data_IF_075854240477
#
_entry.id   IF_075854240477
#
_cell.length_a   1.000
_cell.length_b   1.000
_cell.length_c   1.000
_cell.angle_alpha   90.00
_cell.angle_beta   90.00
_cell.angle_gamma   90.00
#
_symmetry.space_group_name_H-M   'P 1'
#
loop_
_entity.id
_entity.type
_entity.pdbx_description
1 polymer ?
#
# COMPACT_ATOMS: atom_id res chain seq x y z
N UNK A 1 -9.88 9.03 15.41
CA UNK A 1 -9.17 9.11 13.70
C UNK A 1 -9.31 7.77 13.24
N UNK A 2 -9.88 7.82 11.99
CA UNK A 2 -10.39 6.89 11.04
C UNK A 2 -9.29 6.75 10.18
N UNK A 3 -8.67 5.49 9.94
CA UNK A 3 -7.75 5.93 9.02
C UNK A 3 -7.51 4.55 8.02
N UNK A 4 -8.05 4.98 6.87
CA UNK A 4 -8.12 3.60 5.88
C UNK A 4 -6.69 2.87 5.26
N UNK A 5 -6.82 2.40 4.94
CA UNK A 5 -5.52 1.56 3.90
C UNK A 5 -6.10 1.49 2.58
N UNK A 6 -4.91 2.14 1.78
CA UNK A 6 -5.41 2.07 0.54
C UNK A 6 -4.38 1.19 -0.70
N UNK A 7 -4.67 -0.18 -0.62
CA UNK A 7 -4.18 -1.26 -1.12
C UNK A 7 -3.80 -1.21 -3.08
N UNK A 8 -3.09 -0.91 -2.97
CA UNK A 8 -2.99 -0.58 -4.43
C UNK A 8 -2.39 -1.96 -5.06
N UNK A 9 -2.96 -2.31 -5.93
CA UNK A 9 -2.90 -3.86 -6.70
C UNK A 9 -3.13 -3.43 -7.98
N UNK A 10 -3.17 -2.42 -8.72
CA UNK A 10 -3.28 -2.42 -10.23
C UNK A 10 -2.23 -1.95 -11.37
N UNK A 11 -1.14 -2.31 -10.52
CA UNK A 11 0.06 -2.27 -11.49
C UNK A 11 0.45 -3.27 -12.62
N UNK A 12 0.79 -3.03 -13.77
CA UNK A 12 1.78 -3.71 -14.25
C UNK A 12 2.68 -4.41 -14.20
N UNK A 13 2.34 -5.85 -14.01
CA UNK A 13 3.34 -6.53 -13.90
C UNK A 13 4.22 -7.18 -15.47
N UNK A 14 4.82 -6.01 -15.96
CA UNK A 14 5.26 -6.07 -17.37
C UNK A 14 6.80 -6.76 -17.40
N UNK A 15 6.99 -6.64 -16.54
CA UNK A 15 8.92 -7.27 -15.79
C UNK A 15 8.73 -8.96 -15.48
N UNK A 16 7.87 -9.04 -14.75
CA UNK A 16 7.39 -10.64 -14.46
C UNK A 16 6.88 -11.14 -15.89
N UNK A 17 6.49 -11.08 -17.35
CA UNK A 17 6.19 -12.08 -17.95
C UNK A 17 4.15 -12.42 -17.29
N UNK A 18 4.02 -12.14 -16.32
CA UNK A 18 2.81 -12.93 -15.37
C UNK A 18 2.33 -12.00 -14.47
N UNK A 19 0.78 -12.31 -14.02
CA UNK A 19 0.48 -11.57 -13.01
C UNK A 19 1.40 -12.05 -11.71
N UNK A 20 2.12 -10.99 -11.43
CA UNK A 20 2.60 -11.39 -9.94
C UNK A 20 1.89 -11.50 -8.76
N UNK A 21 0.53 -11.11 -8.49
CA UNK A 21 0.10 -10.86 -7.31
C UNK A 21 -0.47 -12.18 -7.25
N UNK A 22 -0.96 -13.07 -8.55
CA UNK A 22 -1.22 -14.82 -8.25
C UNK A 22 -0.17 -15.60 -8.31
N UNK A 23 1.09 -15.28 -8.01
CA UNK A 23 2.33 -16.22 -7.58
C UNK A 23 1.95 -16.80 -6.28
N UNK A 24 1.81 -18.07 -6.55
CA UNK A 24 1.54 -19.18 -5.22
C UNK A 24 2.87 -18.37 -3.75
N UNK A 25 2.61 -18.56 -2.64
CA UNK A 25 3.57 -18.45 -1.26
C UNK A 25 2.92 -19.25 -0.53
N UNK A 26 3.36 -20.72 -0.72
CA UNK A 26 2.53 -21.50 0.31
C UNK A 26 1.17 -21.76 0.11
N UNK A 27 0.37 -21.30 1.24
CA UNK A 27 -0.92 -21.42 1.42
C UNK A 27 -1.65 -19.86 0.90
N UNK A 28 -0.57 -19.36 0.49
CA UNK A 28 -1.00 -17.46 -0.15
C UNK A 28 -0.66 -17.42 -1.16
N UNK A 29 -0.60 -15.83 -1.66
CA UNK A 29 -0.36 -15.21 -2.97
C UNK A 29 0.65 -14.18 -3.10
N UNK A 30 1.20 -14.11 -3.29
CA UNK A 30 2.14 -12.71 -3.30
C UNK A 30 1.35 -11.29 -2.47
N UNK A 31 0.71 -11.25 -3.52
CA UNK A 31 -0.49 -10.04 -3.39
C UNK A 31 -1.39 -10.16 -2.67
N UNK A 32 -1.63 -11.37 -1.59
CA UNK A 32 -2.24 -11.09 -0.55
C UNK A 32 -1.87 -11.51 0.78
N UNK A 33 -0.22 -11.78 1.26
CA UNK A 33 0.49 -11.46 2.00
C UNK A 33 0.58 -10.25 3.03
N UNK A 34 0.84 -8.97 1.73
CA UNK A 34 0.58 -7.57 2.88
C UNK A 34 -0.69 -7.24 2.73
N UNK A 35 -2.30 -7.81 2.11
CA UNK A 35 -3.64 -7.53 2.23
C UNK A 35 -3.86 -8.44 3.81
N UNK A 36 -3.30 -9.42 3.98
CA UNK A 36 -3.70 -9.95 5.93
C UNK A 36 -2.87 -9.49 6.55
N UNK A 37 -1.73 -8.82 6.61
CA UNK A 37 -1.08 -7.80 7.21
C UNK A 37 -1.94 -6.90 7.72
N UNK A 38 -2.38 -6.10 6.63
CA UNK A 38 -3.61 -4.85 6.64
C UNK A 38 -4.42 -4.82 7.74
N UNK A 39 -5.38 -6.08 6.98
CA UNK A 39 -6.51 -7.13 7.73
C UNK A 39 -6.28 -6.80 9.39
N UNK A 40 -5.17 -7.67 9.62
CA UNK A 40 -5.10 -7.89 11.28
C UNK A 40 -4.24 -6.03 11.67
N UNK A 41 -4.50 -4.89 10.83
CA UNK A 41 -4.01 -3.79 11.81
C UNK A 41 -5.38 -2.94 12.48
N UNK A 42 -5.19 -1.64 12.78
CA UNK A 42 -6.38 -1.50 13.65
C UNK A 42 -6.84 0.01 12.29
N UNK A 43 -6.33 -0.59 11.19
CA UNK A 43 -7.03 0.19 10.05
C UNK A 43 -8.48 0.07 9.95
N UNK A 44 -9.44 1.13 9.82
CA UNK A 44 -11.19 1.31 9.63
C UNK A 44 -11.36 0.65 8.37
N UNK A 45 -11.15 0.37 7.29
CA UNK A 45 -11.23 0.10 6.06
C UNK A 45 -10.03 -0.26 5.00
N UNK A 46 -10.19 -1.14 4.48
CA UNK A 46 -8.99 -1.48 3.20
C UNK A 46 -9.63 -1.10 1.83
N UNK A 47 -9.40 -0.07 1.30
CA UNK A 47 -9.36 -0.23 -0.13
C UNK A 47 -8.53 -0.53 -0.73
N UNK A 48 -9.28 -2.04 -1.78
CA UNK A 48 -8.07 -2.66 -2.84
C UNK A 48 -8.71 -2.23 -4.27
N UNK A 49 -7.72 -1.44 -4.68
CA UNK A 49 -7.84 -0.85 -5.67
C UNK A 49 -6.93 -2.03 -6.68
N UNK A 50 -7.62 -2.66 -7.53
CA UNK A 50 -7.61 -3.56 -8.61
C UNK A 50 -8.01 -3.07 -10.70
N UNK A 51 -7.14 -3.24 -11.15
CA UNK A 51 -7.50 -3.20 -12.36
C UNK A 51 -9.24 -3.55 -12.67
N UNK A 52 -9.66 -2.97 -13.48
CA UNK A 52 -10.97 -3.25 -14.37
C UNK A 52 -11.67 -4.67 -14.19
N UNK A 53 -10.79 -5.08 -15.04
CA UNK A 53 -11.13 -6.53 -15.18
C UNK A 53 -9.83 -7.63 -14.85
N UNK A 54 -9.37 -7.24 -13.39
CA UNK A 54 -9.01 -8.39 -12.69
C UNK A 54 -10.12 -9.07 -11.76
N UNK A 55 -9.73 -10.59 -12.12
CA UNK A 55 -10.63 -11.50 -11.44
C UNK A 55 -10.84 -11.67 -9.90
N UNK A 56 -9.36 -10.96 -9.41
CA UNK A 56 -8.96 -11.03 -8.03
C UNK A 56 -8.77 -12.34 -7.49
N UNK A 57 -8.29 -13.78 -7.82
CA UNK A 57 -8.05 -15.15 -7.86
C UNK A 57 -6.94 -14.73 -6.68
N UNK A 58 -6.10 -14.21 -6.78
CA UNK A 58 -4.78 -13.58 -5.76
C UNK A 58 -5.48 -13.27 -4.23
N UNK A 59 -6.64 -13.20 -4.10
CA UNK A 59 -7.42 -12.75 -3.03
C UNK A 59 -7.82 -14.10 -2.60
N UNK A 60 -7.83 -14.50 -0.96
CA UNK A 60 -8.37 -15.86 -0.49
C UNK A 60 -10.05 -15.11 0.01
N UNK A 61 -10.70 -16.35 -0.22
CA UNK A 61 -11.97 -15.96 -0.27
C UNK A 61 -12.13 -15.39 1.21
N UNK A 62 -11.78 -16.18 2.01
CA UNK A 62 -11.97 -15.47 3.49
C UNK A 62 -11.54 -14.04 3.96
N UNK A 63 -10.65 -13.41 3.11
CA UNK A 63 -9.94 -12.48 3.24
C UNK A 63 -11.01 -10.95 2.20
N UNK A 64 -11.74 -11.65 1.32
CA UNK A 64 -12.61 -11.01 0.14
C UNK A 64 -13.94 -10.67 1.47
N UNK A 65 -14.23 -11.71 1.94
CA UNK A 65 -15.31 -11.41 2.85
C UNK A 65 -15.47 -11.24 4.54
N UNK A 66 -13.93 -10.69 4.40
CA UNK A 66 -13.42 -10.05 5.88
C UNK A 66 -14.21 -8.27 5.64
N UNK A 67 -15.15 -7.73 6.68
CA UNK A 67 -15.69 -6.73 6.88
C UNK A 67 -15.06 -5.38 6.33
N UNK A 68 -13.50 -4.88 7.00
CA UNK A 68 -13.22 -4.44 6.52
C UNK A 68 -12.30 -4.17 4.87
N UNK A 69 -12.44 -5.48 3.83
CA UNK A 69 -12.27 -6.15 2.60
C UNK A 69 -12.87 -5.36 1.51
N UNK A 70 -12.47 -4.20 1.01
CA UNK A 70 -13.53 -3.50 0.02
C UNK A 70 -12.48 -3.94 -1.24
N UNK A 71 -12.83 -4.55 -2.12
CA UNK A 71 -12.63 -4.39 -3.35
C UNK A 71 -12.99 -3.80 -4.26
N UNK A 72 -12.02 -2.96 -5.50
CA UNK A 72 -12.66 -1.69 -6.25
C UNK A 72 -12.12 -1.52 -7.08
N UNK A 73 -12.38 -2.09 -8.36
CA UNK A 73 -11.64 -1.95 -9.56
C UNK A 73 -11.91 -0.53 -10.11
N UNK A 74 -10.54 -0.06 -10.43
CA UNK A 74 -10.38 1.36 -10.95
C UNK A 74 -10.21 1.25 -12.65
N UNK A 75 -11.27 2.00 -13.17
CA UNK A 75 -11.51 2.15 -14.88
C UNK A 75 -10.00 2.37 -15.57
N UNK A 76 -9.68 3.32 -15.20
CA UNK A 76 -8.37 4.43 -15.09
C UNK A 76 -7.04 3.93 -15.36
N UNK A 77 -7.12 2.43 -14.03
CA UNK A 77 -5.81 2.07 -13.82
C UNK A 77 -4.68 2.37 -14.99
N UNK A 78 -4.96 1.92 -16.25
CA UNK A 78 -3.88 1.96 -17.56
C UNK A 78 -3.21 3.34 -17.41
N UNK A 79 -4.40 4.21 -17.18
CA UNK A 79 -3.39 5.82 -17.34
C UNK A 79 -2.64 6.13 -16.68
N UNK A 80 -2.03 5.54 -15.28
CA UNK A 80 -0.54 5.42 -14.45
C UNK A 80 -1.28 5.18 -13.20
N UNK A 81 -0.20 4.97 -12.43
CA UNK A 81 -0.57 4.82 -10.75
C UNK A 81 -1.13 5.82 -10.06
N UNK A 82 -0.91 6.93 -10.46
CA UNK A 82 -1.84 8.14 -9.63
C UNK A 82 -3.24 7.86 -10.10
N UNK A 83 -4.00 7.22 -10.70
CA UNK A 83 -5.08 6.98 -11.48
C UNK A 83 -5.84 6.26 -10.32
N UNK A 84 -5.24 4.77 -10.05
CA UNK A 84 -5.33 4.15 -8.97
C UNK A 84 -5.09 4.56 -7.45
N UNK A 85 -4.37 5.84 -7.04
CA UNK A 85 -3.95 6.65 -5.84
C UNK A 85 -5.37 7.30 -5.70
N UNK A 86 -5.27 8.61 -6.78
CA UNK A 86 -6.80 8.79 -6.32
C UNK A 86 -7.84 8.53 -6.70
N UNK A 87 -8.43 6.97 -6.88
CA UNK A 87 -9.41 6.33 -7.28
C UNK A 87 -9.66 6.07 -5.54
N UNK A 88 -8.51 5.75 -4.75
CA UNK A 88 -8.32 4.94 -2.97
C UNK A 88 -8.74 6.45 -2.51
N UNK A 89 -8.15 7.28 -2.83
CA UNK A 89 -8.69 8.31 -1.98
C UNK A 89 -9.64 9.08 -1.82
N UNK A 90 -10.70 8.99 -3.55
CA UNK A 90 -11.50 9.72 -3.34
C UNK A 90 -12.64 8.69 -2.26
N UNK A 91 -12.50 7.24 -2.59
CA UNK A 91 -13.26 7.18 -1.62
C UNK A 91 -12.50 6.85 -0.06
N UNK A 92 -11.33 7.22 0.74
CA UNK A 92 -11.22 7.48 2.09
C UNK A 92 -11.88 9.00 1.92
N UNK A 93 -12.18 10.06 0.99
CA UNK A 93 -12.91 11.24 1.33
C UNK A 93 -14.34 11.45 1.56
N UNK A 94 -14.89 10.06 0.49
CA UNK A 94 -16.40 9.96 0.55
C UNK A 94 -17.13 9.39 1.87
N UNK A 95 -15.80 8.47 2.39
CA UNK A 95 -16.46 7.69 3.61
C UNK A 95 -15.85 9.15 5.20
N UNK A 96 -15.08 10.02 5.08
CA UNK A 96 -15.00 10.82 5.75
C UNK A 96 -14.00 10.32 6.69
N UNK A 97 -12.88 9.55 6.05
CA UNK A 97 -11.42 9.07 6.73
C UNK A 97 -10.82 10.62 7.14
N UNK A 98 -10.04 10.13 7.99
CA UNK A 98 -9.24 11.59 8.45
C UNK A 98 -7.28 10.89 8.06
N UNK A 99 -7.11 9.81 7.76
CA UNK A 99 -6.05 9.64 7.11
C UNK A 99 -6.55 8.41 6.15
N UNK A 100 -5.20 7.98 5.21
CA UNK A 100 -5.12 7.31 4.27
C UNK A 100 -3.53 6.82 4.21
N UNK A 101 -3.18 5.08 4.78
CA UNK A 101 -1.90 4.50 4.33
C UNK A 101 -2.07 4.04 3.16
N UNK A 102 -1.06 4.23 2.19
CA UNK A 102 -0.75 3.71 0.83
C UNK A 102 0.09 2.54 1.24
N UNK A 103 -0.30 1.46 0.44
CA UNK A 103 0.39 -0.05 0.67
C UNK A 103 0.74 -0.13 -0.72
N UNK A 104 1.55 -1.14 -1.11
CA UNK A 104 1.75 -1.78 -2.72
C UNK A 104 1.07 -2.85 -1.98
N UNK A 105 0.40 -3.82 -2.98
CA UNK A 105 0.28 -5.25 -3.16
C UNK A 105 1.68 -6.20 -3.54
N UNK A 106 2.43 -5.96 -4.12
CA UNK A 106 4.05 -6.68 -4.14
C UNK A 106 5.11 -6.19 -3.08
N UNK A 107 5.06 -5.55 -1.74
CA UNK A 107 5.36 -5.62 -0.73
C UNK A 107 5.10 -6.67 0.34
N UNK A 108 5.64 -8.00 0.40
CA UNK A 108 4.87 -9.15 0.70
C UNK A 108 5.02 -8.90 2.35
N UNK A 109 6.41 -8.08 2.74
CA UNK A 109 7.01 -8.52 4.08
C UNK A 109 6.71 -7.34 4.96
N UNK A 110 5.88 -6.46 4.32
CA UNK A 110 5.17 -5.19 5.74
C UNK A 110 4.70 -6.17 6.65
N UNK A 111 5.12 -5.39 7.72
CA UNK A 111 4.13 -6.08 9.06
C UNK A 111 3.13 -5.14 9.72
N UNK A 112 2.45 -5.91 10.49
CA UNK A 112 1.32 -5.44 11.68
C UNK A 112 2.08 -4.45 12.43
N UNK A 113 2.92 -4.56 12.87
CA UNK A 113 3.63 -3.47 13.63
C UNK A 113 4.31 -2.29 13.06
N UNK A 114 4.85 -2.46 12.36
CA UNK A 114 5.31 -1.30 11.21
C UNK A 114 3.96 -0.44 10.67
N UNK A 115 2.72 -0.86 10.43
CA UNK A 115 1.74 -0.26 10.17
C UNK A 115 0.94 0.44 11.58
N UNK A 116 1.19 0.15 12.52
CA UNK A 116 0.33 0.29 14.17
C UNK A 116 1.27 1.41 14.42
N UNK A 117 2.70 1.16 14.25
CA UNK A 117 3.64 2.21 14.74
C UNK A 117 3.59 3.87 13.64
N UNK A 118 3.45 3.49 12.58
CA UNK A 118 2.78 4.60 11.52
C UNK A 118 1.07 5.42 12.35
N UNK A 119 0.47 4.27 12.59
CA UNK A 119 -0.78 4.77 12.67
C UNK A 119 -0.58 5.66 14.16
N UNK A 120 -0.01 4.94 15.59
CA UNK A 120 0.33 5.62 16.83
C UNK A 120 1.17 7.22 16.09
N UNK A 121 1.59 7.00 15.30
CA UNK A 121 2.53 8.05 15.14
C UNK A 121 1.49 9.62 14.71
N UNK A 122 0.80 9.04 13.65
CA UNK A 122 -0.01 9.73 13.01
C UNK A 122 -0.99 10.41 14.39
N UNK A 123 -1.47 9.42 15.46
CA UNK A 123 -2.04 9.97 16.79
C UNK A 123 -1.62 10.81 17.15
N UNK A 124 -0.77 10.80 17.58
CA UNK A 124 0.09 11.54 18.57
C UNK A 124 0.58 13.04 17.61
N UNK A 125 0.31 13.08 16.71
CA UNK A 125 0.78 14.45 16.02
C UNK A 125 -0.19 14.44 14.99
N UNK A 126 -1.73 14.93 15.56
CA UNK A 126 -2.64 15.77 14.64
C UNK A 126 -2.33 17.05 13.72
N UNK A 127 -1.06 17.43 13.84
CA UNK A 127 -1.12 18.66 12.67
C UNK A 127 -0.06 17.68 11.35
N UNK A 128 0.11 16.69 12.34
CA UNK A 128 1.08 15.72 10.65
C UNK A 128 0.55 15.84 9.72
N UNK A 129 1.36 16.17 8.45
CA UNK A 129 0.75 16.02 6.53
C UNK A 129 1.02 14.73 6.66
N UNK A 130 1.76 13.96 7.05
CA UNK A 130 1.88 12.39 6.50
C UNK A 130 3.09 11.75 7.83
N UNK A 131 2.86 10.60 7.44
CA UNK A 131 4.46 9.53 8.28
C UNK A 131 4.44 8.40 7.06
N UNK A 132 5.51 8.76 6.83
CA UNK A 132 6.26 7.87 5.63
C UNK A 132 7.41 7.02 6.51
N UNK A 133 7.30 5.95 5.78
CA UNK A 133 8.79 5.04 5.56
C UNK A 133 10.06 5.46 4.31
N UNK A 134 11.12 5.21 5.41
CA UNK A 134 12.46 5.98 4.87
C UNK A 134 13.18 4.66 4.48
N UNK A 135 14.31 4.24 3.72
CA UNK A 135 15.48 3.76 3.27
C UNK A 135 16.41 5.08 3.05
N UNK A 136 17.68 4.95 3.35
CA UNK A 136 18.47 5.46 3.16
C UNK A 136 17.94 7.17 2.61
N UNK A 137 17.59 7.51 3.58
CA UNK A 137 16.74 9.09 2.84
C UNK A 137 15.41 8.97 1.83
N UNK A 138 15.78 8.31 1.38
CA UNK A 138 14.24 7.67 -0.16
C UNK A 138 13.02 7.22 1.27
N UNK A 139 11.59 8.17 0.63
CA UNK A 139 10.90 8.37 0.77
C UNK A 139 10.14 6.31 0.23
N UNK A 140 9.66 5.44 0.90
CA UNK A 140 8.90 4.75 0.58
C UNK A 140 7.74 4.45 1.08
N UNK A 141 6.93 3.20 -0.12
CA UNK A 141 5.61 2.73 0.65
C UNK A 141 6.37 1.71 1.83
N UNK A 142 5.25 1.29 3.02
CA UNK A 142 3.97 2.27 3.28
C UNK A 142 4.03 4.05 3.54
N UNK A 143 3.20 4.74 3.05
CA UNK A 143 3.18 6.05 3.44
C UNK A 143 1.60 6.12 3.80
N UNK A 144 1.06 7.16 5.18
CA UNK A 144 0.16 7.29 5.58
C UNK A 144 0.12 8.86 4.96
N UNK A 145 -0.99 8.92 4.62
CA UNK A 145 -1.45 10.57 4.65
C UNK A 145 -2.53 10.76 5.62
N UNK A 146 -2.33 12.22 5.89
CA UNK A 146 -3.53 12.61 6.50
C UNK A 146 -4.60 13.84 5.54
N UNK A 147 -5.84 13.56 5.62
CA UNK A 147 -7.08 14.11 4.79
C UNK A 147 -7.00 15.69 4.32
N UNK A 148 -5.95 15.97 4.84
CA UNK A 148 -5.69 17.40 4.98
C UNK A 148 -4.42 17.39 3.15
N UNK A 149 -4.14 16.59 3.32
CA UNK A 149 -3.72 16.27 1.64
C UNK A 149 -4.18 15.72 0.75
N UNK A 150 -5.46 15.68 0.82
CA UNK A 150 -6.17 14.82 -0.46
C UNK A 150 -6.41 15.30 -1.50
N UNK A 151 -6.79 17.19 -1.22
CA UNK A 151 -6.85 17.42 -2.52
C UNK A 151 -5.37 17.54 -3.05
N UNK A 152 -4.08 17.50 -2.74
CA UNK A 152 -3.08 17.71 -3.53
C UNK A 152 -2.76 16.29 -3.84
N UNK A 153 -2.87 15.24 -3.21
CA UNK A 153 -3.25 13.78 -3.89
C UNK A 153 -4.13 13.53 -5.08
N UNK A 154 -5.13 14.39 -5.14
CA UNK A 154 -6.23 14.56 -6.18
C UNK A 154 -5.27 15.45 -7.25
N UNK A 155 -4.46 16.01 -7.53
CA UNK A 155 -3.88 16.27 -8.48
C UNK A 155 -2.30 15.83 -9.33
N UNK A 156 -2.40 14.93 -8.58
CA UNK A 156 -1.53 13.44 -9.20
C UNK A 156 -1.70 13.71 -10.81
N UNK A 157 -0.61 12.82 -11.82
CA UNK A 157 -0.96 12.83 -12.97
C UNK A 157 0.07 11.80 -13.68
N UNK A 158 -0.21 10.93 -14.35
CA UNK A 158 0.74 9.52 -14.99
C UNK A 158 1.04 8.70 -13.97
N UNK A 159 2.05 8.46 -13.88
CA UNK A 159 3.10 7.37 -13.34
C UNK A 159 3.59 8.12 -11.70
N UNK A 160 3.08 8.59 -11.40
CA UNK A 160 3.56 9.61 -10.06
C UNK A 160 2.40 8.85 -9.10
N UNK A 161 3.68 8.19 -7.58
CA UNK A 161 3.03 8.28 -6.61
C UNK A 161 2.69 9.26 -5.56
N UNK A 162 2.28 9.15 -4.27
CA UNK A 162 2.26 9.51 -3.04
C UNK A 162 3.75 10.64 -2.80
N UNK A 163 4.66 9.50 -3.10
CA UNK A 163 6.03 9.91 -3.01
C UNK A 163 6.59 11.34 -3.41
N UNK A 164 6.32 11.77 -4.75
CA UNK A 164 6.51 12.64 -5.38
C UNK A 164 6.25 14.63 -4.73
N UNK A 165 5.12 14.06 -4.02
CA UNK A 165 4.58 15.35 -3.18
C UNK A 165 5.26 15.56 -2.11
N UNK A 166 6.37 14.31 -1.55
CA UNK A 166 6.76 14.03 0.16
C UNK A 166 8.18 14.83 -0.37
N UNK A 167 8.94 15.45 -1.11
CA UNK A 167 9.95 16.32 -1.20
C UNK A 167 9.62 17.65 -1.12
N UNK A 168 11.30 17.74 -0.84
CA UNK A 168 11.55 19.58 -0.60
C UNK A 168 11.12 19.89 0.30
N UNK A 169 10.50 21.24 0.54
CA UNK A 169 9.74 22.07 1.84
C UNK A 169 8.61 21.17 2.55
N UNK A 170 7.90 20.06 1.90
CA UNK A 170 6.88 19.35 2.55
C UNK A 170 7.10 18.42 3.42
N UNK A 171 8.59 18.04 3.20
CA UNK A 171 9.68 16.84 3.86
C UNK A 171 9.30 17.64 5.66
N UNK A 172 9.53 18.45 6.01
CA UNK A 172 9.35 19.35 7.29
C UNK A 172 7.76 19.68 7.84
N UNK A 173 6.65 18.70 6.86
CA UNK A 173 5.51 18.67 7.12
C UNK A 173 4.80 17.73 7.92
N UNK A 174 5.79 16.53 8.10
CA UNK A 174 5.34 15.05 8.41
C UNK A 174 6.92 14.57 9.31
N UNK A 175 6.50 13.63 9.38
CA UNK A 175 7.53 12.79 10.24
C UNK A 175 8.09 11.54 9.22
N UNK A 176 8.81 11.56 9.08
CA UNK A 176 9.54 10.02 8.54
C UNK A 176 10.48 9.00 9.83
N UNK A 177 9.67 7.87 9.39
CA UNK A 177 10.36 6.28 9.75
C UNK A 177 11.27 5.76 9.63
N UNK A 178 12.93 5.56 9.96
CA UNK A 178 13.86 4.74 8.98
C UNK A 178 13.05 3.62 9.02
N UNK A 179 13.42 2.74 8.41
CA UNK A 179 13.42 1.46 8.02
C UNK A 179 14.73 1.05 8.12
N UNK A 180 15.30 0.14 8.98
CA UNK A 180 16.43 -0.54 9.04
C UNK A 180 16.58 -1.99 8.37
N UNK A 181 15.53 -2.56 8.36
CA UNK A 181 14.94 -3.69 7.25
C UNK A 181 14.81 -3.48 6.46
N UNK A 182 15.58 -3.81 4.97
CA UNK A 182 15.18 -3.29 4.20
C UNK A 182 14.57 -4.82 3.27
N UNK A 183 14.52 -6.07 3.94
CA UNK A 183 13.22 -6.98 3.45
C UNK A 183 12.21 -6.34 3.84
N UNK A 184 11.35 -5.51 4.74
CA UNK A 184 10.15 -5.32 5.15
C UNK A 184 9.38 -4.33 3.85
N UNK A 185 10.40 -3.72 3.07
CA UNK A 185 9.98 -2.95 1.83
C UNK A 185 10.26 -3.27 1.00
N UNK A 186 10.71 -4.49 0.45
CA UNK A 186 11.05 -5.03 -0.56
C UNK A 186 10.08 -5.32 -1.68
N UNK A 187 10.31 -4.96 -2.74
CA UNK A 187 9.26 -4.84 -3.97
C UNK A 187 9.59 -6.40 -4.69
N UNK A 188 8.51 -6.81 -4.96
CA UNK A 188 8.45 -8.03 -5.77
C UNK A 188 8.14 -8.13 -7.29
N UNK A 189 9.54 -8.06 -8.25
CA UNK A 189 8.89 -7.34 -9.74
C UNK A 189 9.39 -8.05 -10.54
N UNK A 190 10.63 -8.92 -10.38
CA UNK A 190 11.15 -9.83 -11.38
C UNK A 190 11.26 -11.13 -11.05
N UNK A 191 11.51 -12.33 -12.10
CA UNK A 191 11.16 -13.97 -11.23
C UNK A 191 12.62 -13.88 -10.05
N UNK A 192 13.35 -13.32 -9.99
CA UNK A 192 14.47 -13.22 -9.41
C UNK A 192 14.41 -12.77 -7.91
N UNK A 193 13.59 -11.94 -7.88
CA UNK A 193 12.62 -11.06 -6.58
C UNK A 193 12.01 -12.23 -6.08
N UNK A 194 11.19 -12.96 -6.78
CA UNK A 194 9.96 -13.74 -6.53
C UNK A 194 10.89 -14.85 -5.93
N UNK A 195 11.97 -15.88 -6.53
CA UNK A 195 12.90 -16.75 -6.09
C UNK A 195 13.20 -16.40 -4.78
N UNK A 196 13.78 -15.14 -4.54
CA UNK A 196 14.10 -14.78 -3.20
C UNK A 196 12.96 -14.27 -1.92
N UNK A 197 12.26 -14.30 -2.43
CA UNK A 197 10.60 -14.50 -1.30
C UNK A 197 10.82 -15.85 -0.99
N UNK A 198 10.52 -16.75 -1.91
CA UNK A 198 10.54 -18.16 -2.15
C UNK A 198 11.21 -18.56 -0.69
N UNK A 199 12.87 -18.11 -0.99
CA UNK A 199 13.93 -19.00 0.18
C UNK A 199 13.87 -17.94 1.28
N UNK A 200 13.58 -17.28 1.27
CA UNK A 200 13.40 -16.02 3.07
C UNK A 200 12.17 -16.96 3.79
N UNK A 201 10.99 -17.47 3.29
CA UNK A 201 9.66 -18.29 3.94
C UNK A 201 10.54 -19.23 4.46
N UNK A 202 10.98 -20.25 3.79
CA UNK A 202 11.96 -21.63 4.40
C UNK A 202 12.74 -21.52 5.36
N UNK A 203 13.29 -20.11 5.64
CA UNK A 203 14.53 -20.01 6.94
C UNK A 203 13.47 -19.95 8.11
N UNK A 204 12.00 -19.30 7.75
CA UNK A 204 11.27 -18.42 8.82
C UNK A 204 10.50 -19.77 9.19
N UNK A 205 10.38 -20.80 8.57
CA UNK A 205 9.77 -22.25 9.29
C UNK A 205 10.32 -22.69 10.22
#
# INVERSE_FOLDING_TARGET
>A
MKIAGIYLAAGNSSRMGSHKLKLPIGTMTVGSLALETALKSSLAAIYVITREMDEVEWIPADMKLHNKCIIMPCPSANEGQSESLKWGIRQAQTNHMDAALVMLADQPFITVQMLEEMIVCMKSNPTCKFIATTIEQTIIPPVLLSSSMYAELLTLDGDTGAKTLLQGDFLQKGHVLPCTDQRLVFDVDTPEDYQLLLTDKEKTK
#
